data_IF_527417814820
#
_entry.id   IF_527417814820
#
_cell.length_a   1.000
_cell.length_b   1.000
_cell.length_c   1.000
_cell.angle_alpha   90.00
_cell.angle_beta   90.00
_cell.angle_gamma   90.00
#
_symmetry.space_group_name_H-M   'P 1'
#
loop_
_entity.id
_entity.type
_entity.pdbx_description
1 polymer ?
#
# COMPACT_ATOMS: atom_id res chain seq x y z
N UNK A 1 33.87 -11.38 -13.91
CA UNK A 1 32.89 -11.19 -15.16
C UNK A 1 31.92 -12.17 -14.94
N UNK A 2 31.83 -12.44 -13.40
CA UNK A 2 30.96 -13.71 -12.65
C UNK A 2 29.97 -12.76 -11.74
N UNK A 3 30.34 -11.88 -11.16
CA UNK A 3 29.31 -10.95 -9.97
C UNK A 3 27.72 -9.98 -11.08
N UNK A 4 28.37 -9.90 -12.51
CA UNK A 4 27.40 -9.27 -12.87
C UNK A 4 25.82 -10.25 -13.50
N UNK A 5 26.08 -10.87 -13.08
CA UNK A 5 25.25 -12.21 -13.61
C UNK A 5 24.53 -13.11 -12.57
N UNK A 6 24.66 -12.54 -11.30
CA UNK A 6 23.84 -12.99 -10.23
C UNK A 6 22.64 -12.18 -9.81
N UNK A 7 22.43 -10.97 -10.44
CA UNK A 7 21.44 -10.15 -10.48
C UNK A 7 20.84 -9.88 -10.93
N UNK A 8 20.18 -11.34 -12.04
CA UNK A 8 20.01 -11.45 -13.18
C UNK A 8 19.19 -13.22 -12.64
N UNK A 9 19.31 -13.73 -12.01
CA UNK A 9 19.02 -14.72 -11.36
C UNK A 9 18.25 -14.49 -10.13
N UNK A 10 17.92 -13.64 -9.25
CA UNK A 10 16.36 -13.78 -8.21
C UNK A 10 15.51 -14.39 -8.81
N UNK A 11 14.82 -15.52 -8.45
CA UNK A 11 13.70 -16.21 -8.73
C UNK A 11 12.79 -15.32 -8.96
N UNK A 12 11.94 -15.28 -9.68
CA UNK A 12 10.77 -15.14 -9.79
C UNK A 12 9.50 -15.32 -8.61
N UNK A 13 9.69 -15.55 -7.81
CA UNK A 13 9.11 -16.14 -6.67
C UNK A 13 8.75 -15.04 -5.42
N UNK A 14 8.77 -13.57 -5.57
CA UNK A 14 8.11 -13.28 -5.18
C UNK A 14 6.86 -12.20 -5.73
N UNK A 15 5.72 -12.99 -5.74
CA UNK A 15 4.28 -11.65 -5.75
C UNK A 15 4.37 -10.40 -5.42
N UNK A 16 5.35 -9.04 -6.29
CA UNK A 16 5.33 -8.02 -5.66
C UNK A 16 4.30 -7.46 -5.87
N UNK A 17 3.35 -6.57 -4.92
CA UNK A 17 2.19 -6.33 -5.22
C UNK A 17 2.27 -4.65 -5.07
N UNK A 18 3.11 -3.90 -6.18
CA UNK A 18 3.12 -2.37 -5.69
C UNK A 18 1.76 -1.51 -6.39
N UNK A 19 2.00 0.22 -5.79
CA UNK A 19 1.16 0.78 -6.48
C UNK A 19 2.46 2.33 -6.19
N UNK A 20 3.04 2.80 -7.12
CA UNK A 20 4.07 4.53 -7.22
C UNK A 20 3.10 4.75 -7.81
N UNK A 21 3.13 6.71 -6.48
CA UNK A 21 2.11 7.63 -7.25
C UNK A 21 3.18 8.77 -6.48
N UNK A 22 3.00 9.75 -7.21
CA UNK A 22 3.28 11.33 -7.41
C UNK A 22 2.13 12.12 -7.55
N UNK A 23 1.73 12.81 -6.52
CA UNK A 23 0.27 13.45 -6.62
C UNK A 23 0.28 14.92 -5.35
N UNK A 24 -0.75 15.67 -6.33
CA UNK A 24 -0.73 16.91 -5.18
C UNK A 24 -2.14 17.11 -4.86
N UNK A 25 -2.41 17.51 -3.66
CA UNK A 25 -3.71 17.04 -2.73
C UNK A 25 -3.96 18.76 -2.13
N UNK A 26 -4.36 18.88 -1.86
CA UNK A 26 -5.44 20.38 -1.08
C UNK A 26 -5.04 19.53 0.38
N UNK A 27 -5.58 20.74 1.21
CA UNK A 27 -5.75 20.61 2.54
C UNK A 27 -6.88 19.96 2.82
N UNK A 28 -6.86 19.40 3.94
CA UNK A 28 -8.23 18.61 3.96
C UNK A 28 -8.98 17.20 2.97
N UNK A 29 -8.04 16.93 1.86
CA UNK A 29 -7.99 15.81 1.43
C UNK A 29 -6.93 14.58 1.76
N UNK A 30 -7.42 13.38 1.22
CA UNK A 30 -6.73 12.03 1.43
C UNK A 30 -6.08 11.35 0.07
N UNK A 31 -4.96 11.52 0.05
CA UNK A 31 -4.80 10.33 -1.09
C UNK A 31 -4.75 8.71 -0.80
N UNK A 32 -5.84 8.55 -1.50
CA UNK A 32 -6.14 7.07 -1.57
C UNK A 32 -4.93 6.34 -2.63
N UNK A 33 -4.64 5.08 -2.38
CA UNK A 33 -3.87 4.71 -3.32
C UNK A 33 -3.54 3.06 -3.39
N UNK A 34 -3.18 2.02 -3.35
CA UNK A 34 -3.00 0.61 -3.81
C UNK A 34 -3.94 0.13 -4.61
N UNK A 35 -5.21 -0.28 -4.24
CA UNK A 35 -5.82 -1.23 -5.03
C UNK A 35 -5.96 -2.21 -5.72
N UNK A 36 -4.52 -2.79 -5.01
CA UNK A 36 -3.75 -4.39 -5.44
C UNK A 36 -5.24 -5.18 -5.51
N UNK A 37 -5.17 -6.76 -6.31
CA UNK A 37 -5.98 -7.07 -5.90
C UNK A 37 -5.20 -8.42 -5.51
N UNK A 38 -5.35 -8.82 -3.51
CA UNK A 38 -4.63 -9.69 -2.80
C UNK A 38 -4.81 -11.35 -3.68
N UNK A 39 -4.45 -12.24 -3.28
CA UNK A 39 -4.29 -14.01 -3.30
C UNK A 39 -5.54 -14.53 -3.18
N UNK A 40 -6.06 -14.21 -1.45
CA UNK A 40 -7.58 -14.34 -1.32
C UNK A 40 -8.78 -13.74 -2.16
N UNK A 41 -8.31 -12.82 -3.08
CA UNK A 41 -9.64 -11.92 -3.74
C UNK A 41 -9.86 -10.71 -3.00
N UNK A 42 -8.98 -10.23 -1.85
CA UNK A 42 -9.90 -8.94 -1.65
C UNK A 42 -8.53 -7.65 -2.38
N UNK A 43 -8.85 -6.77 -2.08
CA UNK A 43 -8.48 -5.44 -2.57
C UNK A 43 -7.96 -4.38 -1.10
N UNK A 44 -6.91 -4.02 -1.43
CA UNK A 44 -5.95 -3.65 -0.58
C UNK A 44 -5.60 -2.22 -0.79
N UNK A 45 -6.68 -0.91 -0.13
CA UNK A 45 -6.06 0.38 -0.33
C UNK A 45 -5.50 1.01 0.61
N UNK A 46 -4.55 1.74 0.31
CA UNK A 46 -3.64 2.48 1.58
C UNK A 46 -4.52 4.19 1.16
N UNK A 47 -4.84 4.70 2.31
CA UNK A 47 -5.20 6.17 2.49
C UNK A 47 -3.82 6.79 3.20
N UNK A 48 -4.08 7.98 3.12
CA UNK A 48 -2.86 8.81 3.46
C UNK A 48 -3.23 10.39 3.32
N UNK A 49 -3.67 11.05 5.37
CA UNK A 49 -4.18 12.20 4.92
C UNK A 49 -3.23 12.90 5.77
N UNK A 50 -2.19 14.21 5.24
CA UNK A 50 -1.36 15.12 6.00
C UNK A 50 -1.94 16.48 6.23
N UNK A 51 -1.71 16.66 7.19
CA UNK A 51 -2.02 17.67 8.01
C UNK A 51 -0.42 18.47 8.78
N UNK A 52 -0.85 19.86 8.28
CA UNK A 52 0.11 20.54 8.83
C UNK A 52 0.39 20.60 10.40
N UNK A 53 1.30 20.85 10.89
CA UNK A 53 1.59 21.15 12.31
C UNK A 53 2.37 22.16 12.65
N UNK A 54 2.65 23.01 13.56
CA UNK A 54 3.74 23.70 14.04
C UNK A 54 4.06 22.59 15.38
N UNK A 55 5.25 22.52 15.39
CA UNK A 55 6.06 22.11 16.56
C UNK A 55 6.44 22.82 17.88
N UNK A 56 6.75 22.38 19.37
CA UNK A 56 6.66 23.78 20.05
C UNK A 56 7.81 24.59 19.63
N UNK A 57 8.65 24.03 19.13
CA UNK A 57 10.10 24.81 18.97
C UNK A 57 9.84 25.96 17.54
N UNK A 58 8.73 25.71 17.38
CA UNK A 58 8.58 26.67 15.99
C UNK A 58 8.14 26.28 14.57
N UNK A 59 9.21 24.63 14.77
CA UNK A 59 9.41 24.64 13.18
C UNK A 59 7.95 23.94 12.36
N UNK A 60 7.84 23.74 11.22
CA UNK A 60 6.51 23.29 10.61
C UNK A 60 7.00 21.85 10.25
N UNK A 61 6.11 20.96 9.98
CA UNK A 61 6.05 19.53 10.16
C UNK A 61 4.78 18.83 9.70
N UNK A 62 5.06 17.77 9.25
CA UNK A 62 4.36 17.26 8.29
C UNK A 62 3.51 15.97 8.70
N UNK A 63 2.37 15.95 9.52
CA UNK A 63 1.69 14.47 10.31
C UNK A 63 1.16 13.77 9.36
N UNK A 64 1.16 12.91 8.88
CA UNK A 64 0.22 12.09 8.19
C UNK A 64 -0.40 11.00 8.64
N UNK A 65 -1.39 10.60 9.10
CA UNK A 65 -2.65 9.78 9.49
C UNK A 65 -2.70 8.64 8.16
N UNK A 66 -2.01 7.49 8.28
CA UNK A 66 -2.08 6.62 6.99
C UNK A 66 -3.24 5.56 7.86
N UNK A 67 -3.75 4.95 6.41
CA UNK A 67 -5.06 3.65 6.75
C UNK A 67 -4.77 2.93 5.68
N UNK A 68 -4.61 1.82 6.36
CA UNK A 68 -4.88 0.64 5.43
C UNK A 68 -5.79 -0.76 5.41
N UNK A 69 -6.55 -0.45 4.01
CA UNK A 69 -8.25 -1.57 3.96
C UNK A 69 -7.51 -2.66 3.58
N UNK A 70 -8.05 -3.42 3.57
CA UNK A 70 -8.73 -4.92 2.97
C UNK A 70 -10.08 -4.88 2.65
N UNK A 71 -10.64 -4.76 1.74
CA UNK A 71 -12.27 -4.76 1.31
C UNK A 71 -12.23 -6.02 0.09
N UNK A 72 -13.29 -6.82 0.47
CA UNK A 72 -13.75 -7.97 -0.70
C UNK A 72 -14.27 -7.31 -1.53
N UNK A 73 -14.19 -7.56 -3.12
CA UNK A 73 -14.90 -7.26 -4.33
C UNK A 73 -16.07 -6.51 -4.58
N UNK A 74 -17.24 -7.22 -3.55
CA UNK A 74 -18.53 -6.50 -3.10
C UNK A 74 -18.48 -5.15 -2.66
N UNK A 75 -17.72 -5.10 -1.48
CA UNK A 75 -17.56 -3.58 -1.05
C UNK A 75 -17.29 -2.66 -2.60
N UNK A 76 -15.81 -3.02 -3.10
CA UNK A 76 -15.45 -2.30 -4.04
C UNK A 76 -16.44 -1.78 -5.34
N UNK A 77 -17.21 -3.06 -5.65
CA UNK A 77 -18.19 -2.51 -6.40
C UNK A 77 -19.63 -1.84 -5.99
N UNK A 78 -19.70 -2.09 -4.88
CA UNK A 78 -21.25 -1.38 -4.25
C UNK A 78 -20.64 0.06 -3.65
N UNK A 79 -19.51 0.58 -3.80
CA UNK A 79 -18.68 1.43 -3.34
C UNK A 79 -18.12 2.53 -4.32
N UNK A 80 -18.23 2.12 -5.57
CA UNK A 80 -17.54 2.77 -6.93
C UNK A 80 -15.93 2.75 -6.73
N UNK A 81 -15.40 1.35 -6.22
CA UNK A 81 -14.40 1.99 -5.76
C UNK A 81 -13.05 1.30 -7.09
N UNK A 82 -13.92 0.51 -8.17
CA UNK A 82 -13.36 0.17 -9.54
C UNK A 82 -12.29 0.98 -9.89
N UNK A 83 -12.31 2.75 -9.79
CA UNK A 83 -11.45 3.77 -10.55
C UNK A 83 -9.87 3.12 -10.02
N UNK A 84 -9.82 2.88 -8.53
CA UNK A 84 -8.64 2.59 -7.54
C UNK A 84 -7.93 1.16 -8.03
N UNK A 85 -8.90 0.34 -8.57
CA UNK A 85 -8.19 -1.42 -8.78
C UNK A 85 -7.04 -1.48 -9.79
N UNK A 86 -5.86 -1.72 -9.06
CA UNK A 86 -4.81 -1.74 -9.62
C UNK A 86 -4.78 -3.08 -11.02
N UNK A 87 -4.66 -3.89 -11.95
CA UNK A 87 -4.49 -4.74 -12.87
C UNK A 87 -3.46 -5.03 -12.91
N UNK A 88 -3.03 -6.29 -13.64
CA UNK A 88 -1.66 -7.05 -13.56
C UNK A 88 -0.73 -6.31 -14.89
N UNK A 89 -1.55 -5.12 -16.02
CA UNK A 89 -0.77 -4.32 -16.27
C UNK A 89 -0.27 -2.96 -15.85
N UNK A 90 -1.01 -2.65 -15.26
CA UNK A 90 -0.37 -1.67 -14.48
C UNK A 90 0.15 -1.12 -13.27
N UNK A 91 1.50 -1.49 -13.63
CA UNK A 91 2.47 -0.95 -12.36
C UNK A 91 2.51 0.33 -11.17
N UNK A 92 1.78 1.22 -12.20
CA UNK A 92 1.87 2.34 -12.19
C UNK A 92 1.07 3.55 -12.18
N UNK A 93 0.40 4.38 -11.52
CA UNK A 93 -0.41 4.98 -10.95
C UNK A 93 -2.13 4.79 -10.61
N UNK A 94 -2.88 4.21 -10.23
CA UNK A 94 -4.12 4.57 -9.17
C UNK A 94 -4.19 5.38 -8.05
N UNK A 95 -4.21 6.59 -8.23
CA UNK A 95 -4.56 7.20 -6.99
C UNK A 95 -5.51 8.52 -7.50
N UNK A 96 -6.26 8.39 -5.82
CA UNK A 96 -7.10 9.84 -5.85
C UNK A 96 -7.11 10.47 -4.60
N UNK A 97 -7.57 12.04 -5.02
CA UNK A 97 -7.89 12.60 -3.84
C UNK A 97 -9.53 12.64 -3.67
N UNK A 98 -9.22 12.46 -2.26
CA UNK A 98 -10.59 12.02 -2.01
C UNK A 98 -11.01 13.45 -0.63
N UNK A 99 -12.30 13.34 -0.37
CA UNK A 99 -12.10 14.99 0.96
C UNK A 99 -12.54 13.93 1.92
N UNK A 100 -12.42 14.33 3.17
CA UNK A 100 -12.49 13.83 4.75
C UNK A 100 -13.88 13.10 4.63
N UNK A 101 -15.13 13.60 4.09
CA UNK A 101 -16.48 13.11 3.94
C UNK A 101 -16.72 12.15 3.59
N UNK A 102 -15.86 11.89 2.13
CA UNK A 102 -15.66 10.72 1.62
C UNK A 102 -15.25 9.56 2.13
N UNK A 103 -13.68 9.90 2.79
CA UNK A 103 -13.04 9.36 3.73
C UNK A 103 -13.69 8.56 4.94
N UNK A 104 -14.15 9.77 5.77
CA UNK A 104 -15.28 9.32 6.77
C UNK A 104 -16.06 7.97 6.05
N UNK A 105 -17.13 8.25 5.26
CA UNK A 105 -18.65 7.57 4.59
C UNK A 105 -17.70 6.23 4.41
N UNK A 106 -16.71 6.10 3.70
CA UNK A 106 -15.84 4.92 3.49
C UNK A 106 -15.15 3.73 4.53
N UNK A 107 -14.89 4.72 5.48
CA UNK A 107 -14.06 3.87 6.68
C UNK A 107 -15.27 3.24 7.53
N UNK A 108 -16.23 4.41 7.54
CA UNK A 108 -17.21 3.69 8.31
C UNK A 108 -18.32 2.95 7.50
N UNK A 109 -18.35 2.88 6.64
CA UNK A 109 -19.08 1.62 5.50
C UNK A 109 -17.98 0.49 5.65
N UNK A 110 -17.12 0.78 5.52
CA UNK A 110 -15.63 -0.39 5.88
C UNK A 110 -15.96 -1.30 7.33
N UNK A 111 -16.29 -0.39 8.50
CA UNK A 111 -16.29 -0.90 10.07
C UNK A 111 -17.46 -2.22 9.69
N UNK A 112 -18.64 -1.66 9.26
CA UNK A 112 -20.29 -2.39 8.89
C UNK A 112 -19.86 -3.74 8.24
N UNK A 113 -19.42 -3.39 6.94
CA UNK A 113 -19.40 -4.54 6.39
C UNK A 113 -18.71 -6.11 6.56
N UNK A 114 -18.72 -6.82 6.35
CA UNK A 114 -18.56 -8.53 6.39
C UNK A 114 -16.99 -8.30 5.46
N UNK A 115 -16.19 -9.25 5.54
CA UNK A 115 -14.69 -9.51 4.70
C UNK A 115 -13.98 -8.30 4.72
N UNK A 116 -14.33 -6.94 5.23
CA UNK A 116 -13.37 -5.72 5.40
C UNK A 116 -12.57 -5.85 6.56
N UNK A 117 -11.32 -5.16 6.42
CA UNK A 117 -10.68 -5.14 7.75
C UNK A 117 -9.57 -4.38 7.42
N UNK A 118 -9.53 -3.17 8.36
CA UNK A 118 -8.87 -2.12 8.84
C UNK A 118 -7.54 -2.88 9.33
N UNK A 119 -6.46 -2.62 8.91
CA UNK A 119 -5.02 -3.83 9.03
C UNK A 119 -4.44 -3.33 10.18
N UNK A 120 -4.29 -1.63 10.00
CA UNK A 120 -3.65 -0.76 10.57
C UNK A 120 -3.80 0.39 10.22
N UNK A 121 -3.41 1.86 11.06
CA UNK A 121 -3.68 3.29 10.83
C UNK A 121 -2.38 3.65 11.76
N UNK A 122 -0.91 3.48 11.11
CA UNK A 122 -0.33 4.34 11.29
C UNK A 122 -0.25 6.10 11.44
N UNK A 123 0.72 6.63 12.43
CA UNK A 123 0.50 8.07 12.28
C UNK A 123 2.09 8.43 12.31
N UNK A 124 2.04 9.46 11.74
CA UNK A 124 3.92 9.49 11.25
C UNK A 124 3.95 11.36 10.96
N UNK A 125 5.13 11.67 12.01
CA UNK A 125 5.32 13.44 11.95
C UNK A 125 6.91 12.93 11.18
N UNK A 126 6.42 13.93 10.33
CA UNK A 126 7.89 14.25 9.81
C UNK A 126 8.38 15.85 9.58
N UNK A 127 9.71 16.17 9.25
CA UNK A 127 9.88 17.63 8.15
C UNK A 127 9.38 17.39 7.16
N UNK A 128 9.05 18.74 6.22
CA UNK A 128 8.93 18.38 5.13
C UNK A 128 10.33 18.11 4.41
N UNK A 129 9.73 17.57 2.77
CA UNK A 129 11.05 17.05 2.36
C UNK A 129 11.72 15.84 2.74
N UNK A 130 11.62 15.60 3.81
CA UNK A 130 11.98 14.08 4.65
C UNK A 130 11.28 12.74 4.22
N UNK A 131 11.83 11.82 3.62
CA UNK A 131 10.88 10.28 3.84
C UNK A 131 11.54 9.59 4.82
N UNK A 132 9.92 8.75 4.70
CA UNK A 132 9.65 8.16 5.82
C UNK A 132 9.35 6.44 5.36
N UNK A 133 9.52 5.51 6.18
CA UNK A 133 9.18 4.59 5.79
C UNK A 133 8.46 3.88 6.79
N UNK A 134 7.30 3.51 6.41
CA UNK A 134 6.12 2.15 7.73
C UNK A 134 6.55 0.94 7.26
N UNK A 135 6.24 -0.51 8.12
CA UNK A 135 6.37 -1.54 7.65
C UNK A 135 6.39 -2.02 8.69
N UNK A 136 4.76 -3.16 8.52
CA UNK A 136 3.96 -3.51 8.80
C UNK A 136 3.90 -4.87 8.43
N UNK A 137 3.58 -6.04 9.58
CA UNK A 137 4.05 -7.24 8.98
C UNK A 137 4.74 -8.12 9.49
N UNK A 138 4.99 -9.27 8.89
CA UNK A 138 6.28 -10.24 9.56
C UNK A 138 7.14 -10.34 8.69
N UNK A 139 8.74 -10.18 8.97
CA UNK A 139 9.71 -10.17 8.06
C UNK A 139 10.19 -11.53 6.96
N UNK A 140 9.54 -12.77 7.73
CA UNK A 140 9.51 -14.13 6.73
C UNK A 140 7.61 -14.56 6.38
N UNK A 141 7.14 -13.13 6.64
CA UNK A 141 5.29 -13.28 5.69
C UNK A 141 5.10 -12.38 5.25
N UNK A 142 4.00 -12.06 5.34
CA UNK A 142 3.47 -10.89 4.67
C UNK A 142 4.12 -9.82 5.15
N UNK A 143 4.33 -8.85 4.49
CA UNK A 143 4.85 -7.79 4.29
C UNK A 143 4.11 -6.40 3.50
N UNK A 144 3.67 -5.63 4.75
CA UNK A 144 3.36 -4.29 3.56
C UNK A 144 4.45 -3.30 3.85
N UNK A 145 5.07 -2.27 2.93
CA UNK A 145 5.87 -1.22 3.12
C UNK A 145 5.13 -0.04 2.65
N UNK A 146 5.30 0.99 3.41
CA UNK A 146 4.79 2.36 2.70
C UNK A 146 6.14 3.16 2.58
N UNK A 147 6.69 3.78 1.85
CA UNK A 147 7.82 4.63 1.29
C UNK A 147 6.92 6.30 1.29
N UNK A 148 7.28 7.26 1.69
CA UNK A 148 6.97 8.39 1.50
C UNK A 148 7.82 9.56 1.43
N UNK A 149 7.40 10.50 0.79
CA UNK A 149 8.12 11.62 0.70
C UNK A 149 6.61 13.08 0.95
N UNK A 150 6.60 13.66 1.62
CA UNK A 150 5.97 14.72 1.37
C UNK A 150 6.40 16.60 1.60
N UNK A 151 5.89 17.11 0.51
CA UNK A 151 6.19 18.39 0.95
C UNK A 151 5.11 19.42 0.74
N UNK A 152 4.69 20.78 1.75
CA UNK A 152 3.98 21.49 1.61
C UNK A 152 4.42 22.57 0.86
N UNK A 153 3.54 23.54 -0.42
CA UNK A 153 3.26 23.94 -1.08
C UNK A 153 3.08 25.38 -0.78
N UNK A 154 3.74 26.62 -1.00
CA UNK A 154 3.60 28.05 -0.16
C UNK A 154 1.82 28.16 -0.64
N UNK A 155 1.05 27.50 -1.47
CA UNK A 155 -0.21 27.21 -1.47
C UNK A 155 -0.95 26.66 -0.58
N UNK A 156 -0.23 25.70 0.45
CA UNK A 156 -1.06 24.43 1.70
C UNK A 156 -0.91 23.39 0.94
N UNK A 157 -1.27 23.19 -0.42
CA UNK A 157 -1.68 21.78 -0.55
C UNK A 157 0.35 21.02 -0.38
N UNK A 158 0.04 19.55 -0.22
CA UNK A 158 0.87 18.54 -0.01
C UNK A 158 1.15 17.93 -1.49
N UNK A 159 2.41 17.79 -1.90
CA UNK A 159 2.92 16.57 -2.92
C UNK A 159 3.48 15.77 -2.37
N UNK A 160 3.21 15.00 -2.87
CA UNK A 160 3.49 13.27 -2.06
C UNK A 160 3.90 12.03 -2.89
N UNK A 161 4.83 12.07 -2.38
CA UNK A 161 5.28 10.57 -3.67
C UNK A 161 5.54 9.75 -2.56
N UNK A 162 4.78 8.76 -3.14
CA UNK A 162 4.63 7.36 -2.23
C UNK A 162 5.27 6.20 -2.98
N UNK A 163 5.27 5.05 -2.50
CA UNK A 163 5.58 3.35 -3.11
C UNK A 163 4.75 2.84 -1.99
N UNK A 164 3.63 1.89 -2.06
CA UNK A 164 3.02 1.00 -1.26
C UNK A 164 3.78 -0.06 -1.94
N UNK A 165 4.00 -1.08 -1.15
CA UNK A 165 4.22 -2.77 -1.82
C UNK A 165 3.73 -3.83 -0.65
N UNK A 166 3.58 -4.65 -1.47
CA UNK A 166 3.27 -5.65 -0.44
C UNK A 166 3.83 -7.07 -0.92
N UNK A 167 4.92 -7.40 0.04
CA UNK A 167 5.59 -8.59 -0.37
C UNK A 167 4.81 -9.85 0.61
N UNK A 168 4.55 -10.82 -0.56
CA UNK A 168 4.34 -12.19 0.30
C UNK A 168 5.53 -13.51 -0.67
N UNK A 169 5.94 -14.04 0.45
CA UNK A 169 7.31 -15.37 0.20
C UNK A 169 5.92 -16.22 -0.06
N UNK A 170 5.92 -16.52 -1.39
CA UNK A 170 5.17 -17.70 -2.33
C UNK A 170 5.49 -19.17 -1.38
N UNK A 171 4.39 -19.45 -0.24
CA UNK A 171 4.60 -20.71 -0.29
C UNK A 171 5.02 -21.67 -1.72
N UNK A 172 5.96 -22.29 -0.93
CA UNK A 172 6.47 -23.71 -2.45
C UNK A 172 5.37 -24.59 -2.38
N UNK A 173 4.27 -24.23 -3.34
CA UNK A 173 3.47 -25.31 -3.77
C UNK A 173 4.61 -26.47 -3.93
N UNK A 174 4.98 -27.73 -3.25
CA UNK A 174 5.61 -28.86 -3.50
C UNK A 174 5.76 -29.04 -4.91
N UNK A 175 7.31 -28.63 -5.13
CA UNK A 175 7.89 -28.93 -6.71
C UNK A 175 7.39 -30.75 -6.27
N UNK A 176 7.29 -31.81 -7.16
CA UNK A 176 6.51 -33.00 -6.54
C UNK A 176 7.73 -33.94 -6.38
N UNK A 177 7.69 -34.49 -5.30
CA UNK A 177 8.11 -35.24 -4.70
C UNK A 177 8.62 -36.22 -5.73
N UNK A 178 9.74 -36.90 -6.60
CA UNK A 178 9.97 -37.65 -7.74
C UNK A 178 9.54 -39.00 -6.83
N UNK A 179 8.45 -39.54 -7.12
CA UNK A 179 8.11 -41.32 -6.54
C UNK A 179 9.32 -42.18 -6.42
N UNK A 180 9.77 -42.37 -5.51
CA UNK A 180 10.81 -43.36 -5.28
C UNK A 180 10.29 -44.34 -5.66
N UNK A 181 10.50 -45.49 -7.26
CA UNK A 181 10.48 -46.49 -7.53
C UNK A 181 10.56 -47.72 -6.34
N UNK A 182 9.50 -48.40 -5.51
CA UNK A 182 10.01 -49.35 -4.96
C UNK A 182 10.11 -50.23 -5.96
N UNK A 183 10.76 -51.18 -5.49
CA UNK A 183 11.55 -52.51 -6.36
C UNK A 183 10.08 -53.37 -6.57
N UNK A 184 9.83 -54.16 -7.46
CA UNK A 184 8.82 -55.28 -7.80
C UNK A 184 10.19 -56.11 -8.48
N UNK A 185 10.41 -57.16 -7.35
CA UNK A 185 10.62 -58.46 -7.49
C UNK A 185 12.09 -59.22 -8.57
#
# INVERSE_FOLDING_TARGET
MRAKLEKITRPLEQAVLSSTVNAEINPGETLVTGGYKTADGNYELTLLTPRHVTLEDGREAIEIDGKILSVGSDFVRSHGLETLATNAKNTLQHAEAWMQDDVSRTLAAARDAEGVGIFSSPKVLTLPSQSFTVSIGKTNGTQFSLEATVVRSSKGSFAIQSRVERTSKAEQVGAGQPATRAELK
#
